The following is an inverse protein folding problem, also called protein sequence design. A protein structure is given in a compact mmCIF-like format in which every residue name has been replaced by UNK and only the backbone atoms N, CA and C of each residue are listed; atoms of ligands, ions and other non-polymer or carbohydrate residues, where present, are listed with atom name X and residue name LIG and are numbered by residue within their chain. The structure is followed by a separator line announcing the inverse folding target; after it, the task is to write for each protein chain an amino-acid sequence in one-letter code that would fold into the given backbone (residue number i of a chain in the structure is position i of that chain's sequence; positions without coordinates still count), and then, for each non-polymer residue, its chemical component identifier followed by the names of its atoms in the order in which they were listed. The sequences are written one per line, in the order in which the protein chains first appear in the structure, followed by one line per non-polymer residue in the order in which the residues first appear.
data_IF_999844014337
#
_entry.id   IF_999844014337
#
_cell.length_a   1.000
_cell.length_b   1.000
_cell.length_c   1.000
_cell.angle_alpha   90.00
_cell.angle_beta   90.00
_cell.angle_gamma   90.00
#
_symmetry.space_group_name_H-M   'P 1'
#
loop_
_entity.id
_entity.type
_entity.pdbx_description
1 polymer ?
#
# COMPACT_ATOMS: atom_id res chain seq x y z
N UNK A 1 26.02 33.07 -25.21
CA UNK A 1 25.09 32.42 -26.32
C UNK A 1 25.49 31.09 -25.55
N UNK A 2 26.49 30.85 -26.21
CA UNK A 2 26.70 28.73 -25.43
C UNK A 2 25.82 28.29 -24.12
N UNK A 3 26.08 29.77 -22.89
CA UNK A 3 25.84 28.99 -21.42
C UNK A 3 24.19 29.05 -21.12
N UNK A 4 23.75 29.55 -22.22
CA UNK A 4 21.88 29.54 -21.98
C UNK A 4 21.70 28.22 -22.30
N UNK A 5 21.94 27.79 -23.19
CA UNK A 5 21.37 26.40 -23.86
C UNK A 5 21.87 25.14 -23.03
N UNK A 6 22.96 25.36 -22.18
CA UNK A 6 23.33 24.69 -21.10
C UNK A 6 22.54 24.49 -19.98
N UNK A 7 22.32 25.65 -19.68
CA UNK A 7 20.90 25.73 -18.43
C UNK A 7 19.79 25.15 -19.03
N UNK A 8 19.25 25.25 -20.34
CA UNK A 8 17.63 24.67 -20.26
C UNK A 8 18.14 23.23 -20.43
N UNK A 9 19.28 22.72 -20.95
CA UNK A 9 19.43 21.26 -21.20
C UNK A 9 19.16 20.77 -19.92
N UNK A 10 19.98 21.24 -18.75
CA UNK A 10 20.08 20.47 -17.27
C UNK A 10 17.89 20.84 -16.71
N UNK A 11 17.60 21.69 -17.03
CA UNK A 11 15.92 22.00 -16.45
C UNK A 11 15.27 20.68 -17.25
N UNK A 12 15.55 20.52 -18.38
CA UNK A 12 14.69 19.80 -19.11
C UNK A 12 15.16 17.93 -18.74
N UNK A 13 16.42 18.12 -18.05
CA UNK A 13 16.96 16.67 -18.08
C UNK A 13 16.46 16.40 -16.04
N UNK A 14 16.21 17.36 -15.66
CA UNK A 14 15.43 17.61 -14.16
C UNK A 14 13.51 17.53 -14.21
N UNK A 15 13.36 17.79 -15.01
CA UNK A 15 11.79 17.79 -15.46
C UNK A 15 11.46 16.57 -15.68
N UNK A 16 12.23 15.93 -16.82
CA UNK A 16 12.50 14.88 -17.06
C UNK A 16 12.17 13.67 -15.96
N UNK A 17 12.98 13.40 -14.72
CA UNK A 17 13.10 12.87 -13.61
C UNK A 17 12.02 13.30 -12.78
N UNK A 18 11.53 14.33 -12.87
CA UNK A 18 9.70 14.62 -12.27
C UNK A 18 9.16 13.47 -12.71
N UNK A 19 8.53 12.72 -14.17
CA UNK A 19 7.49 11.47 -13.83
C UNK A 19 8.41 10.63 -13.72
N UNK A 20 8.07 10.62 -12.41
CA UNK A 20 8.59 9.43 -11.55
C UNK A 20 7.18 8.18 -11.22
N UNK A 21 7.44 6.98 -11.19
CA UNK A 21 6.73 5.84 -11.34
C UNK A 21 5.83 6.34 -10.66
N UNK A 22 4.72 6.01 -11.75
CA UNK A 22 3.37 6.50 -11.02
C UNK A 22 2.89 5.15 -10.10
N UNK A 23 2.48 5.28 -8.98
CA UNK A 23 1.92 4.38 -7.74
C UNK A 23 0.43 3.86 -8.24
N UNK A 24 0.55 3.08 -8.41
CA UNK A 24 -1.17 2.57 -8.42
C UNK A 24 -1.74 1.73 -7.19
N UNK A 25 -2.75 2.77 -7.01
CA UNK A 25 -3.46 3.23 -5.86
C UNK A 25 -5.11 1.61 -6.21
N UNK A 26 -4.97 1.09 -5.39
CA UNK A 26 -6.40 0.51 -5.67
C UNK A 26 -7.32 0.03 -4.34
N UNK A 27 -8.66 0.02 -4.04
CA UNK A 27 -9.42 -0.48 -3.20
C UNK A 27 -9.46 -1.91 -3.37
N UNK A 28 -8.94 -2.52 -2.00
CA UNK A 28 -9.81 -3.99 -1.98
C UNK A 28 -10.65 -4.39 -0.66
N UNK A 29 -11.08 -5.80 -0.99
CA UNK A 29 -12.32 -5.77 0.13
C UNK A 29 -12.26 -6.95 0.31
N UNK A 30 -12.13 -7.08 2.11
CA UNK A 30 -11.44 -8.32 2.80
C UNK A 30 -11.36 -8.08 4.16
N UNK A 31 -11.32 -9.57 5.07
CA UNK A 31 -11.45 -9.63 6.37
C UNK A 31 -10.09 -9.60 6.78
N UNK A 32 -9.46 -9.01 7.45
CA UNK A 32 -8.22 -8.88 8.29
C UNK A 32 -8.02 -10.33 9.19
N UNK A 33 -6.96 -11.25 8.91
CA UNK A 33 -7.33 -12.38 9.46
C UNK A 33 -5.90 -12.43 10.31
N UNK A 34 -4.55 -11.72 10.29
CA UNK A 34 -3.84 -11.21 11.29
C UNK A 34 -2.86 -10.09 11.10
N UNK A 35 -1.91 -9.57 12.34
CA UNK A 35 -1.29 -8.21 12.31
C UNK A 35 -0.24 -8.65 12.92
N UNK A 36 1.05 -8.56 11.97
CA UNK A 36 2.00 -8.82 12.91
C UNK A 36 2.75 -7.82 12.72
N UNK A 37 3.76 -7.06 13.33
CA UNK A 37 5.00 -6.23 13.64
C UNK A 37 6.71 -6.82 13.67
N UNK A 38 7.06 -6.49 12.72
CA UNK A 38 8.90 -7.08 12.76
C UNK A 38 9.78 -5.22 12.82
N UNK A 39 10.10 -4.41 13.19
CA UNK A 39 11.41 -3.50 13.26
C UNK A 39 10.31 -2.23 13.05
N UNK A 40 8.99 -1.50 13.39
CA UNK A 40 8.45 -0.93 13.57
C UNK A 40 7.67 -1.11 12.12
N UNK A 41 7.49 -1.70 11.13
CA UNK A 41 6.67 -2.15 10.08
C UNK A 41 5.88 -3.13 10.74
N UNK A 42 4.35 -3.21 9.72
CA UNK A 42 3.05 -3.96 10.24
C UNK A 42 3.51 -4.83 8.90
N UNK A 43 2.92 -6.31 9.15
CA UNK A 43 2.61 -7.00 7.70
C UNK A 43 0.85 -7.15 8.22
N UNK A 44 -0.23 -7.01 7.31
CA UNK A 44 -1.47 -7.33 7.49
C UNK A 44 -1.92 -8.42 6.40
N UNK A 45 -2.31 -9.60 6.88
CA UNK A 45 -2.80 -10.55 6.25
C UNK A 45 -4.17 -10.39 6.93
N UNK A 46 -5.08 -10.46 5.38
CA UNK A 46 -6.32 -10.74 5.25
C UNK A 46 -7.23 -11.19 3.82
N UNK A 47 -8.34 -11.92 3.64
CA UNK A 47 -8.67 -12.74 2.76
C UNK A 47 -9.56 -12.14 2.27
N UNK A 48 -9.88 -11.97 1.00
CA UNK A 48 -10.52 -11.71 -0.05
C UNK A 48 -12.24 -11.98 0.26
N UNK A 49 -12.87 -11.12 0.52
CA UNK A 49 -14.18 -11.29 0.89
C UNK A 49 -15.05 -11.65 -0.34
N UNK A 50 -14.67 -11.81 -1.84
CA UNK A 50 -15.17 -12.15 -2.66
C UNK A 50 -14.93 -13.91 -3.16
N UNK A 51 -13.46 -14.27 -2.47
CA UNK A 51 -13.32 -15.68 -2.80
C UNK A 51 -13.44 -16.20 -1.57
N UNK A 52 -13.04 -15.54 -0.41
CA UNK A 52 -13.12 -16.41 0.65
C UNK A 52 -10.77 -16.44 0.93
N UNK A 53 -10.55 -16.51 -0.32
CA UNK A 53 -9.23 -16.91 -0.21
C UNK A 53 -8.02 -15.96 0.67
N UNK A 54 -6.80 -16.60 1.36
CA UNK A 54 -5.81 -15.51 1.42
C UNK A 54 -5.33 -14.97 0.59
N UNK A 55 -5.59 -13.46 0.70
CA UNK A 55 -4.35 -12.77 -0.25
C UNK A 55 -3.00 -12.47 0.33
N UNK A 56 -2.20 -12.13 -0.93
CA UNK A 56 -0.71 -11.49 -0.46
C UNK A 56 -0.60 -10.25 1.07
N UNK A 57 0.27 -10.92 1.58
CA UNK A 57 -0.24 -9.71 3.01
C UNK A 57 0.81 -7.98 2.48
N UNK A 58 0.00 -7.55 3.00
CA UNK A 58 0.44 -5.57 2.99
C UNK A 58 1.10 -5.34 3.69
N UNK A 59 2.13 -4.92 3.69
CA UNK A 59 3.39 -4.12 4.59
C UNK A 59 2.91 -2.45 4.77
N UNK A 60 2.79 -1.93 6.02
CA UNK A 60 3.02 -0.57 6.27
C UNK A 60 3.99 -0.55 7.09
N UNK A 61 4.65 0.27 6.08
CA UNK A 61 6.28 0.59 6.24
C UNK A 61 6.16 2.05 7.38
N UNK A 62 7.13 1.90 7.97
CA UNK A 62 7.85 2.94 8.95
C UNK A 62 6.85 4.24 8.93
N UNK A 63 6.84 4.68 7.88
CA UNK A 63 6.33 6.33 7.39
C UNK A 63 4.92 6.62 7.60
N UNK A 64 3.95 4.93 7.37
CA UNK A 64 2.90 5.49 7.38
C UNK A 64 2.03 4.82 9.18
N UNK A 65 2.83 4.03 9.82
CA UNK A 65 3.07 3.94 11.05
C UNK A 65 2.28 3.95 11.86
N UNK A 66 2.61 5.54 12.28
CA UNK A 66 2.24 6.18 13.49
C UNK A 66 0.48 6.47 12.79
N UNK A 67 0.01 6.34 12.08
CA UNK A 67 -1.65 6.24 11.55
C UNK A 67 -2.20 5.10 11.79
N UNK A 68 -1.73 4.28 10.97
CA UNK A 68 -2.44 3.24 10.63
C UNK A 68 -2.09 1.87 11.86
N UNK A 69 -0.64 1.90 12.56
CA UNK A 69 -1.01 1.05 13.54
C UNK A 69 -1.46 1.02 14.91
N UNK A 70 -1.73 2.10 15.22
CA UNK A 70 -2.74 2.20 16.41
C UNK A 70 -4.42 1.12 15.98
N UNK A 71 -4.81 1.72 14.40
CA UNK A 71 -5.96 1.31 14.25
C UNK A 71 -5.59 -0.21 13.99
N UNK A 72 -4.89 -0.68 13.70
CA UNK A 72 -4.54 -2.21 13.13
C UNK A 72 -4.54 -3.34 14.44
N UNK A 73 -4.04 -1.92 16.06
CA UNK A 73 -3.82 -3.10 16.64
C UNK A 73 -5.10 -3.21 17.54
N UNK A 74 -5.70 -2.15 17.21
CA UNK A 74 -7.72 -2.20 17.91
C UNK A 74 -8.45 -3.40 17.19
N UNK A 75 -7.70 -3.27 15.65
CA UNK A 75 -8.86 -4.58 14.72
C UNK A 75 -8.31 -5.66 15.34
N UNK A 76 -7.20 -5.95 15.89
CA UNK A 76 -6.47 -7.22 16.31
C UNK A 76 -6.95 -7.20 17.47
N UNK A 77 -7.32 -6.55 18.35
CA UNK A 77 -7.98 -6.79 19.88
C UNK A 77 -9.05 -6.86 19.68
N UNK A 78 -9.80 -6.18 19.06
CA UNK A 78 -11.38 -6.48 19.03
C UNK A 78 -12.08 -7.36 17.45
N UNK A 79 -11.16 -8.35 17.53
CA UNK A 79 -11.30 -9.13 16.42
C UNK A 79 -12.85 -10.05 16.54
N UNK A 80 -13.47 -9.91 15.66
CA UNK A 80 -14.76 -10.64 15.04
C UNK A 80 -14.07 -10.98 14.21
N UNK A 81 -13.50 -12.02 13.66
CA UNK A 81 -13.39 -12.62 12.33
C UNK A 81 -14.38 -12.27 10.87
N UNK A 82 -15.60 -11.70 11.15
CA UNK A 82 -16.54 -11.14 9.99
C UNK A 82 -16.29 -10.30 9.82
N UNK A 83 -15.91 -9.32 10.53
CA UNK A 83 -15.56 -7.66 9.96
C UNK A 83 -14.61 -7.48 8.69
N UNK A 84 -15.74 -6.66 7.11
CA UNK A 84 -14.56 -6.81 6.05
C UNK A 84 -14.56 -5.52 6.50
N UNK A 85 -13.22 -5.58 5.69
CA UNK A 85 -12.86 -4.10 5.74
C UNK A 85 -12.21 -3.60 4.70
N UNK A 86 -12.22 -2.17 4.22
CA UNK A 86 -11.79 -1.49 2.33
C UNK A 86 -10.61 -1.00 3.16
N UNK A 87 -9.56 -1.93 2.58
CA UNK A 87 -7.95 -1.94 2.19
C UNK A 87 -7.40 -0.79 1.01
N UNK A 88 -6.71 0.18 1.01
CA UNK A 88 -6.27 0.81 0.53
C UNK A 88 -4.98 0.71 0.03
N UNK A 89 -4.33 -0.18 -1.20
CA UNK A 89 -3.32 -0.47 -1.19
C UNK A 89 -2.92 0.18 -2.08
N UNK A 90 -1.19 0.43 -2.30
CA UNK A 90 -0.30 1.34 -3.06
C UNK A 90 0.51 -0.01 -3.74
N UNK A 91 0.49 -0.12 -4.95
CA UNK A 91 1.19 -1.01 -5.46
C UNK A 91 2.54 -0.51 -6.06
N UNK A 92 3.67 -0.42 -5.46
CA UNK A 92 4.75 -0.67 -6.02
C UNK A 92 5.94 -1.15 -6.86
N UNK A 93 5.20 -1.88 -6.68
CA UNK A 93 6.24 -2.88 -8.51
C UNK A 93 4.90 -2.07 -9.67
N UNK A 94 5.94 -1.64 -10.26
CA UNK A 94 5.42 -1.68 -11.76
C UNK A 94 4.07 -2.51 -12.33
N UNK A 95 3.74 -3.55 -11.77
CA UNK A 95 3.41 -3.99 -12.43
C UNK A 95 1.40 -4.30 -12.47
N UNK A 96 1.44 -4.68 -13.30
CA UNK A 96 -0.57 -4.76 -13.63
C UNK A 96 -1.14 -5.50 -12.33
N UNK A 97 -0.84 -5.39 -10.90
CA UNK A 97 -1.41 -6.81 -10.16
C UNK A 97 -2.68 -5.74 -9.13
N UNK A 98 -4.01 -6.44 -9.77
CA UNK A 98 -5.22 -6.15 -9.07
C UNK A 98 -4.93 -6.31 -7.40
N UNK A 99 -6.07 -6.31 -7.04
CA UNK A 99 -6.18 -7.07 -5.86
C UNK A 99 -6.01 -8.60 -5.69
N UNK A 100 -4.65 -8.88 -5.98
CA UNK A 100 -4.85 -10.44 -5.99
C UNK A 100 -3.09 -10.92 -6.27
N UNK A 101 -3.22 -11.90 -5.61
CA UNK A 101 -1.97 -13.31 -5.75
C UNK A 101 -0.63 -12.68 -6.93
N UNK A 102 0.63 -12.13 -6.33
CA UNK A 102 1.72 -11.87 -7.15
C UNK A 102 2.26 -11.64 -6.08
N UNK A 103 3.73 -11.73 -6.00
CA UNK A 103 5.20 -11.19 -4.95
C UNK A 103 5.09 -9.43 -5.47
N UNK A 104 4.56 -9.03 -4.48
CA UNK A 104 4.46 -7.39 -4.59
C UNK A 104 4.68 -6.37 -3.25
N UNK A 105 5.86 -5.50 -3.33
CA UNK A 105 6.02 -4.82 -2.26
C UNK A 105 4.91 -3.98 -1.74
N UNK A 106 3.71 -4.73 -1.46
CA UNK A 106 2.25 -3.82 -1.70
C UNK A 106 2.53 -3.22 -0.36
N UNK A 107 1.88 -1.52 -0.21
CA UNK A 107 1.83 -0.64 0.59
C UNK A 107 0.49 -0.68 1.16
N UNK A 108 0.13 -1.32 2.60
CA UNK A 108 -1.45 -0.64 3.11
C UNK A 108 -1.39 0.81 3.21
N UNK A 109 -1.68 1.83 2.99
CA UNK A 109 -1.79 3.25 2.89
C UNK A 109 -3.06 4.13 3.54
N UNK A 110 -4.46 3.15 3.66
CA UNK A 110 -5.46 3.37 4.43
C UNK A 110 -6.20 1.86 4.22
N UNK A 111 -7.28 1.65 5.88
CA UNK A 111 -8.41 0.82 5.90
C UNK A 111 -9.54 1.42 6.73
N UNK A 112 -11.06 0.84 6.58
CA UNK A 112 -11.32 1.40 7.00
C UNK A 112 -12.51 0.10 7.43
N UNK A 113 -13.55 0.11 7.67
CA UNK A 113 -14.60 -0.75 7.90
C UNK A 113 -15.23 -0.71 6.75
N UNK A 114 -15.87 -2.12 6.38
CA UNK A 114 -16.90 -1.77 5.05
C UNK A 114 -18.55 -1.27 5.38
N UNK A 115 -19.14 -0.66 4.96
CA UNK A 115 -20.51 -0.22 5.79
C UNK A 115 -21.22 -0.79 4.51
#
# INVERSE_FOLDING_TARGET
MRTHLLRAAIGVCMASSAFAAQATIFTCSGVVTSVASHNGNFEVRYNSERTGNQMEPVIIYSTHTYLLGPVLKAIEAGQDSRTVYNLVIENRDGGNTRCYDGESENALIGISAKY
#
